data_IF_922556313334
#
_entry.id   IF_922556313334
#
_cell.length_a   1.000
_cell.length_b   1.000
_cell.length_c   1.000
_cell.angle_alpha   90.00
_cell.angle_beta   90.00
_cell.angle_gamma   90.00
#
_symmetry.space_group_name_H-M   'P 1'
#
loop_
_entity.id
_entity.type
_entity.pdbx_description
1 polymer ?
#
# COMPACT_ATOMS: atom_id res chain seq x y z
N UNK A 1 -9.39 -15.81 5.36
CA UNK A 1 -9.42 -14.43 6.53
C UNK A 1 -8.47 -13.76 5.45
N UNK A 2 -8.50 -12.30 4.43
CA UNK A 2 -8.07 -12.18 3.14
C UNK A 2 -7.69 -10.31 3.68
N UNK A 3 -7.42 -10.29 4.85
CA UNK A 3 -7.34 -8.39 4.60
C UNK A 3 -7.19 -7.83 3.92
N UNK A 4 -5.09 -8.56 3.84
CA UNK A 4 -4.71 -7.71 3.07
C UNK A 4 -4.79 -8.38 1.22
N UNK A 5 -5.74 -8.85 0.91
CA UNK A 5 -5.69 -9.69 -0.34
C UNK A 5 -6.23 -8.82 -1.30
N UNK A 6 -6.75 -7.92 -0.92
CA UNK A 6 -7.58 -6.95 -2.06
C UNK A 6 -6.38 -5.70 -2.04
N UNK A 7 -5.45 -5.82 -1.43
CA UNK A 7 -4.58 -4.70 -1.49
C UNK A 7 -3.39 -5.27 -2.66
N UNK A 8 -3.09 -6.73 -2.84
CA UNK A 8 -2.04 -7.28 -3.92
C UNK A 8 -2.84 -7.30 -4.92
N UNK A 9 -4.40 -7.75 -5.28
CA UNK A 9 -5.32 -7.82 -6.26
C UNK A 9 -6.00 -6.44 -6.93
N UNK A 10 -6.15 -5.51 -6.19
CA UNK A 10 -6.14 -4.15 -6.77
C UNK A 10 -5.34 -3.32 -6.92
N UNK A 11 -3.90 -3.46 -6.86
CA UNK A 11 -3.05 -2.55 -6.56
C UNK A 11 -3.82 -1.52 -5.90
N UNK A 12 -4.08 -1.59 -4.87
CA UNK A 12 -4.07 -0.32 -3.69
C UNK A 12 -5.37 0.44 -4.28
N UNK A 13 -5.99 0.12 -5.57
CA UNK A 13 -6.83 1.11 -5.72
C UNK A 13 -8.12 1.33 -4.77
N UNK A 14 -8.47 0.39 -3.44
CA UNK A 14 -10.14 0.48 -2.83
C UNK A 14 -9.05 1.41 -1.50
N UNK A 15 -7.94 1.42 -1.14
CA UNK A 15 -7.24 1.89 -0.03
C UNK A 15 -6.74 3.16 -0.25
N UNK A 16 -6.29 3.50 -2.00
CA UNK A 16 -5.78 5.11 -1.96
C UNK A 16 -7.15 5.70 -1.66
N UNK A 17 -7.00 7.19 -2.15
CA UNK A 17 -7.72 8.09 -3.13
C UNK A 17 -7.69 8.07 -4.33
N UNK A 18 -8.56 8.50 -5.10
CA UNK A 18 -8.51 8.17 -6.79
C UNK A 18 -7.13 8.55 -7.12
N UNK A 19 -6.67 10.18 -6.50
CA UNK A 19 -5.07 10.72 -7.05
C UNK A 19 -4.35 10.18 -7.20
N UNK A 20 -4.14 9.18 -5.64
CA UNK A 20 -2.72 8.50 -5.31
C UNK A 20 -2.72 7.18 -6.28
N UNK A 21 -3.87 6.59 -6.83
CA UNK A 21 -4.01 5.32 -7.03
C UNK A 21 -3.93 5.54 -8.82
N UNK A 22 -3.89 6.69 -9.59
CA UNK A 22 -2.99 7.01 -10.51
C UNK A 22 -2.35 7.07 -10.62
N UNK A 23 -1.55 7.79 -9.84
CA UNK A 23 -0.20 8.49 -9.06
C UNK A 23 0.90 7.04 -9.13
N UNK A 24 0.49 6.46 -8.29
CA UNK A 24 0.77 4.70 -7.93
C UNK A 24 0.80 3.80 -9.35
N UNK A 25 0.53 3.86 -10.18
CA UNK A 25 0.05 3.51 -11.46
C UNK A 25 0.96 3.60 -12.41
N UNK A 26 1.15 5.44 -12.31
CA UNK A 26 1.89 6.23 -13.86
C UNK A 26 3.10 6.04 -13.43
N UNK A 27 3.54 5.38 -12.08
CA UNK A 27 4.95 5.45 -11.75
C UNK A 27 5.80 3.82 -11.95
N UNK A 28 4.56 2.86 -11.51
CA UNK A 28 4.69 1.60 -11.67
C UNK A 28 4.94 1.28 -13.38
N UNK A 29 4.04 2.01 -14.44
CA UNK A 29 4.36 2.06 -15.91
C UNK A 29 5.29 2.43 -16.45
N UNK A 30 6.00 3.54 -15.50
CA UNK A 30 7.07 4.13 -15.65
C UNK A 30 8.78 3.28 -15.31
N UNK A 31 8.24 2.17 -14.39
CA UNK A 31 9.63 1.57 -13.81
C UNK A 31 9.82 0.16 -13.93
N UNK A 32 8.48 -0.40 -14.29
CA UNK A 32 8.35 -2.08 -14.62
C UNK A 32 7.51 -2.25 -15.42
N UNK A 33 7.68 -3.27 -16.33
CA UNK A 33 6.97 -4.00 -17.21
C UNK A 33 5.54 -4.70 -16.77
N UNK A 34 4.65 -5.16 -17.38
CA UNK A 34 3.54 -6.09 -16.38
C UNK A 34 4.13 -7.29 -15.63
N UNK A 35 5.05 -7.64 -16.29
CA UNK A 35 5.31 -8.48 -15.16
C UNK A 35 5.91 -8.37 -14.05
N UNK A 36 6.93 -7.52 -13.71
CA UNK A 36 7.80 -7.19 -12.76
C UNK A 36 6.87 -6.52 -11.79
N UNK A 37 6.01 -5.97 -12.54
CA UNK A 37 4.84 -4.77 -11.67
C UNK A 37 4.47 -5.67 -10.49
N UNK A 38 3.85 -6.43 -10.14
CA UNK A 38 3.19 -7.44 -9.53
C UNK A 38 4.15 -8.00 -8.29
N UNK A 39 5.14 -8.26 -8.75
CA UNK A 39 6.38 -8.47 -7.94
C UNK A 39 7.01 -6.77 -7.32
N UNK A 40 7.12 -6.29 -7.66
CA UNK A 40 7.30 -5.00 -7.20
C UNK A 40 6.16 -4.68 -5.90
N UNK A 41 4.97 -4.67 -6.77
CA UNK A 41 3.94 -4.57 -5.59
C UNK A 41 3.63 -4.85 -4.36
N UNK A 42 4.50 -5.87 -4.04
CA UNK A 42 3.79 -6.64 -3.00
C UNK A 42 5.10 -6.26 -1.93
N UNK A 43 6.52 -5.76 -2.23
CA UNK A 43 7.49 -4.98 -1.78
C UNK A 43 6.34 -3.66 -1.07
N UNK A 44 5.59 -2.51 -2.00
CA UNK A 44 4.76 -1.73 -1.72
C UNK A 44 4.20 -2.33 -0.84
N UNK A 45 2.90 -2.85 -0.73
CA UNK A 45 2.05 -3.47 0.10
C UNK A 45 2.53 -3.78 1.53
N UNK A 46 4.20 -4.47 1.79
CA UNK A 46 4.94 -4.80 2.73
C UNK A 46 5.22 -3.43 3.09
N UNK A 47 5.96 -2.53 2.18
CA UNK A 47 6.30 -1.17 3.25
C UNK A 47 4.86 -0.27 3.71
N UNK A 48 3.79 -0.46 2.83
CA UNK A 48 3.18 -0.07 3.82
C UNK A 48 2.01 -0.86 5.22
N UNK A 49 2.13 -2.13 5.47
CA UNK A 49 1.97 -2.55 6.55
C UNK A 49 3.42 -2.38 7.54
N UNK A 50 4.35 -2.22 7.07
CA UNK A 50 5.55 -1.82 7.90
C UNK A 50 5.23 -0.50 8.50
N UNK A 51 4.55 0.38 7.78
CA UNK A 51 4.09 1.93 8.35
C UNK A 51 3.25 1.64 9.25
N UNK A 52 1.60 1.24 9.55
CA UNK A 52 0.96 0.68 10.13
C UNK A 52 1.03 0.02 11.33
N UNK A 53 2.24 -0.79 11.31
CA UNK A 53 3.14 -1.83 12.20
C UNK A 53 2.84 -1.48 13.66
N UNK A 54 2.92 -0.11 14.05
CA UNK A 54 2.83 0.11 15.25
C UNK A 54 1.36 0.14 15.56
N UNK A 55 0.66 0.89 15.19
CA UNK A 55 -0.72 0.67 15.22
C UNK A 55 -1.52 -0.73 15.52
N UNK A 56 -0.37 -1.59 14.90
CA UNK A 56 -1.52 -2.87 15.01
C UNK A 56 -0.55 -3.80 16.24
N UNK A 57 0.72 -3.85 16.44
CA UNK A 57 1.02 -4.84 17.39
C UNK A 57 0.37 -4.67 19.13
N UNK A 58 0.03 -5.54 19.38
CA UNK A 58 -0.61 -5.49 21.03
C UNK A 58 -1.89 -4.99 20.30
N UNK A 59 -2.55 -4.79 19.57
CA UNK A 59 -3.85 -4.52 19.67
C UNK A 59 -5.03 -6.22 19.38
N UNK A 60 -6.59 -5.93 19.91
CA UNK A 60 -7.65 -6.67 19.79
C UNK A 60 -7.54 -7.13 18.11
N UNK A 61 -7.91 -7.99 18.16
CA UNK A 61 -7.98 -9.08 16.07
C UNK A 61 -9.20 -8.04 15.55
N UNK A 62 -10.13 -7.86 15.98
CA UNK A 62 -11.34 -6.90 15.43
C UNK A 62 -10.79 -5.71 14.90
N UNK A 63 -9.66 -4.67 15.72
CA UNK A 63 -9.15 -3.70 15.82
C UNK A 63 -8.03 -3.51 14.56
N UNK A 64 -7.03 -4.71 14.65
CA UNK A 64 -6.24 -5.19 13.47
C UNK A 64 -6.93 -5.53 12.24
N UNK A 65 -7.64 -6.33 11.75
CA UNK A 65 -8.66 -6.64 10.75
C UNK A 65 -9.32 -5.14 10.37
N UNK A 66 -9.71 -3.97 11.17
CA UNK A 66 -10.43 -2.96 10.88
C UNK A 66 -9.05 -2.32 9.86
N UNK A 67 -8.16 -1.93 10.64
CA UNK A 67 -6.62 -1.41 10.02
C UNK A 67 -6.12 -2.08 8.38
N UNK A 68 -6.63 -3.56 8.61
CA UNK A 68 -6.12 -3.91 7.30
C UNK A 68 -6.85 -3.76 6.07
N UNK A 69 -8.64 -3.51 6.25
CA UNK A 69 -9.54 -2.99 5.62
C UNK A 69 -9.31 -1.94 5.14
N UNK A 70 -8.64 -0.57 6.36
CA UNK A 70 -8.85 0.64 6.00
C UNK A 70 -7.15 1.16 6.37
N UNK A 71 -6.35 0.27 5.92
CA UNK A 71 -4.97 1.22 6.66
C UNK A 71 -4.60 2.45 6.88
N UNK A 72 -5.26 3.33 5.90
CA UNK A 72 -5.24 5.16 5.86
C UNK A 72 -6.78 5.32 6.33
N UNK A 73 -7.29 4.93 6.83
CA UNK A 73 -8.99 5.18 7.29
C UNK A 73 -9.55 6.54 6.23
N UNK A 74 -9.55 6.08 5.54
CA UNK A 74 -9.91 6.49 3.79
C UNK A 74 -11.12 6.33 3.47
N UNK A 75 -11.72 5.12 4.08
CA UNK A 75 -13.41 4.78 3.69
C UNK A 75 -13.77 5.29 4.99
N UNK A 76 -13.35 5.11 6.12
CA UNK A 76 -13.95 6.00 7.35
C UNK A 76 -14.12 7.72 6.92
N UNK A 77 -12.94 8.37 6.75
CA UNK A 77 -12.72 9.44 6.30
C UNK A 77 -13.97 10.28 5.00
N UNK A 78 -13.99 9.06 3.84
CA UNK A 78 -15.12 9.53 2.51
C UNK A 78 -16.42 9.68 3.22
N UNK A 79 -16.84 8.66 4.66
CA UNK A 79 -18.06 8.07 5.11
C UNK A 79 -18.45 10.18 5.82
N UNK A 80 -17.41 10.43 6.02
CA UNK A 80 -17.98 11.69 6.85
C UNK A 80 -17.83 13.14 6.34
N UNK A 81 -16.48 13.01 5.16
CA UNK A 81 -15.95 14.48 4.75
C UNK A 81 -17.53 14.33 3.39
N UNK A 82 -17.85 15.77 3.61
CA UNK A 82 -18.63 15.96 2.20
C UNK A 82 -17.73 17.21 1.33
N UNK A 83 -16.22 17.28 1.76
CA UNK A 83 -15.48 18.24 0.91
C UNK A 83 -14.15 16.78 0.30
N UNK A 84 -13.66 17.34 -0.59
CA UNK A 84 -12.10 16.17 -1.07
C UNK A 84 -10.90 17.69 -0.82
N UNK A 85 -10.05 16.69 -0.33
CA UNK A 85 -8.84 17.53 -0.13
C UNK A 85 -8.35 18.40 0.60
N UNK A 86 -7.77 17.57 1.71
CA UNK A 86 -6.63 17.85 2.81
C UNK A 86 -5.93 16.70 3.27
N UNK A 87 -6.25 15.33 2.72
CA UNK A 87 -5.69 14.25 4.05
C UNK A 87 -4.09 13.91 4.03
N UNK A 88 -3.66 13.78 5.00
CA UNK A 88 -1.98 13.23 5.33
C UNK A 88 -1.23 12.98 4.29
N UNK A 89 -1.92 11.81 3.50
CA UNK A 89 -1.81 10.82 2.57
C UNK A 89 -1.88 11.82 1.26
N UNK A 90 -0.18 12.53 0.46
CA UNK A 90 -0.19 13.55 -0.37
C UNK A 90 0.37 12.55 -1.50
N UNK A 91 1.07 13.10 -2.31
CA UNK A 91 2.03 13.11 -3.57
C UNK A 91 3.42 12.64 -2.72
N UNK A 92 3.77 13.62 -1.78
CA UNK A 92 4.93 13.14 -1.05
C UNK A 92 5.15 11.88 -0.26
N UNK A 93 3.82 11.72 0.30
CA UNK A 93 3.98 10.30 1.17
C UNK A 93 4.04 9.66 0.39
N UNK A 94 3.59 9.28 -1.03
CA UNK A 94 3.61 8.30 -1.73
C UNK A 94 4.84 7.96 -2.44
N UNK A 95 5.62 9.13 -2.65
CA UNK A 95 6.89 9.01 -3.26
C UNK A 95 7.77 8.52 -2.30
N UNK A 96 7.63 8.81 -0.86
CA UNK A 96 8.49 8.01 -0.15
C UNK A 96 7.83 6.60 0.44
N UNK A 97 7.06 6.37 0.15
CA UNK A 97 6.58 5.09 0.30
C UNK A 97 6.97 4.26 -0.84
N UNK A 98 6.87 4.69 -1.75
CA UNK A 98 7.43 3.81 -3.38
C UNK A 98 8.94 3.78 -3.10
N UNK A 99 9.43 4.90 -2.86
CA UNK A 99 11.46 4.95 -2.66
C UNK A 99 11.57 3.76 -1.78
N UNK A 100 11.15 3.50 -0.32
CA UNK A 100 11.55 2.71 0.80
C UNK A 100 10.82 1.21 0.25
N UNK A 101 10.01 1.10 -0.69
CA UNK A 101 9.57 -0.31 -1.32
C UNK A 101 10.39 -0.91 -2.20
N UNK A 102 11.35 0.12 -3.25
CA UNK A 102 12.26 -0.08 -4.08
C UNK A 102 13.99 -0.22 -3.43
N UNK A 103 13.98 0.16 -2.39
CA UNK A 103 14.71 0.25 -1.40
C UNK A 103 15.13 -1.31 -1.27
N UNK A 104 13.62 -1.66 -0.38
CA UNK A 104 13.36 -3.03 0.22
C UNK A 104 13.71 -4.63 -1.08
N UNK A 105 12.96 -3.93 -2.31
CA UNK A 105 13.49 -4.41 -3.82
C UNK A 105 14.65 -5.24 -4.12
N UNK A 106 15.39 -4.03 -4.00
CA UNK A 106 17.06 -3.68 -4.63
C UNK A 106 17.32 -4.72 -3.52
N UNK A 107 17.10 -4.49 -2.22
CA UNK A 107 18.06 -5.06 -0.88
C UNK A 107 17.40 -7.06 -0.90
N UNK A 108 16.45 -7.18 -2.25
CA UNK A 108 15.69 -8.44 -1.56
C UNK A 108 15.09 -9.11 -3.18
N UNK A 109 15.86 -9.08 -3.80
CA UNK A 109 15.34 -8.82 -5.34
C UNK A 109 14.72 -10.64 -5.19
N UNK A 110 13.10 -10.84 -5.82
CA UNK A 110 12.30 -11.57 -5.81
C UNK A 110 13.05 -13.25 -6.52
N UNK A 111 14.31 -13.29 -6.79
CA UNK A 111 14.46 -14.62 -7.67
C UNK A 111 14.99 -15.09 -6.25
N UNK A 112 15.74 -14.13 -5.27
CA UNK A 112 16.52 -14.58 -3.70
C UNK A 112 15.00 -15.42 -3.20
N UNK A 113 13.71 -15.86 -2.98
CA UNK A 113 13.08 -15.95 -2.91
C UNK A 113 12.89 -17.32 -3.07
N UNK A 114 13.31 -17.66 -3.95
CA UNK A 114 12.95 -19.19 -4.75
C UNK A 114 14.15 -20.68 -4.14
N UNK A 115 14.17 -20.08 -3.42
CA UNK A 115 15.27 -21.45 -2.34
C UNK A 115 15.17 -21.50 -1.57
N UNK A 116 13.97 -21.03 -0.86
CA UNK A 116 13.18 -21.73 0.46
C UNK A 116 12.34 -22.83 -0.10
#
# INVERSE_FOLDING_TARGET
>A
MDCCFQWLHCLLARELPLSLVILLWERYMAMFNSETVYDFHAYVCAELLKSIRGNIIGQPVDVMLGLFKDPLEVRVARKHARSVEEGPYNDSWLRELIMRAFHFYQEHPPGDLSEC
#
